data_IF_845733976534
#
_entry.id   IF_845733976534
#
_cell.length_a   1.000
_cell.length_b   1.000
_cell.length_c   1.000
_cell.angle_alpha   90.00
_cell.angle_beta   90.00
_cell.angle_gamma   90.00
#
_symmetry.space_group_name_H-M   'P 1'
#
loop_
_entity.id
_entity.type
_entity.pdbx_description
1 polymer ?
#
# COMPACT_ATOMS: atom_id res chain seq x y z
N UNK A 1 13.12 53.95 23.36
CA UNK A 1 13.91 54.87 22.66
C UNK A 1 14.03 54.60 21.31
N UNK A 2 13.59 54.49 20.21
CA UNK A 2 13.62 55.29 18.95
C UNK A 2 14.15 54.42 18.13
N UNK A 3 13.95 53.74 17.03
CA UNK A 3 13.19 54.64 15.73
C UNK A 3 12.86 53.59 15.25
N UNK A 4 11.88 52.97 13.79
CA UNK A 4 11.16 54.14 13.02
C UNK A 4 12.05 54.30 12.12
N UNK A 5 11.97 53.63 11.04
CA UNK A 5 11.78 54.01 9.11
C UNK A 5 11.85 52.53 8.20
N UNK A 6 10.07 52.74 8.06
CA UNK A 6 9.30 53.19 6.33
C UNK A 6 9.60 53.40 4.95
N UNK A 7 9.17 52.69 4.32
CA UNK A 7 8.73 52.84 3.11
C UNK A 7 9.57 52.52 1.90
N UNK A 8 9.47 52.13 0.64
CA UNK A 8 9.11 52.91 -0.33
C UNK A 8 8.65 51.31 -1.67
N UNK A 9 7.56 51.79 -2.16
CA UNK A 9 7.19 51.34 -3.13
C UNK A 9 7.69 51.72 -4.53
N UNK A 10 8.14 51.27 -5.29
CA UNK A 10 7.75 51.49 -6.81
C UNK A 10 7.00 50.43 -7.75
N UNK A 11 6.17 51.04 -8.04
CA UNK A 11 5.16 50.15 -9.36
C UNK A 11 5.59 50.71 -10.22
N UNK A 12 6.02 49.71 -11.26
CA UNK A 12 6.26 49.93 -13.05
C UNK A 12 4.94 49.30 -13.57
N UNK A 13 4.26 50.47 -13.97
CA UNK A 13 3.10 50.30 -14.83
C UNK A 13 3.69 50.34 -16.46
N UNK A 14 3.98 49.16 -17.08
CA UNK A 14 3.54 49.09 -18.84
C UNK A 14 2.80 49.28 -19.64
N UNK A 15 1.77 50.14 -20.18
CA UNK A 15 1.12 50.22 -21.27
C UNK A 15 1.86 49.74 -22.07
N UNK A 16 1.69 48.90 -23.58
CA UNK A 16 1.64 48.82 -24.72
C UNK A 16 0.51 48.65 -25.52
N UNK A 17 0.31 49.72 -26.40
CA UNK A 17 -0.91 50.20 -27.39
C UNK A 17 -1.71 49.02 -28.49
N UNK A 18 -2.94 48.74 -28.38
CA UNK A 18 -3.55 48.24 -29.38
C UNK A 18 -2.77 48.51 -30.71
N UNK A 19 -3.16 48.04 -31.80
CA UNK A 19 -3.10 48.23 -33.34
C UNK A 19 -4.01 47.46 -33.70
N UNK A 20 -5.33 47.59 -34.26
CA UNK A 20 -5.81 47.13 -34.91
C UNK A 20 -5.84 47.58 -36.78
N UNK A 21 -5.58 46.41 -37.02
CA UNK A 21 -6.78 46.23 -38.67
C UNK A 21 -7.37 45.48 -38.98
N UNK A 22 -8.24 45.82 -39.37
CA UNK A 22 -9.64 45.09 -40.29
C UNK A 22 -9.31 44.62 -41.38
N UNK A 23 -10.34 43.02 -41.19
CA UNK A 23 -10.26 42.74 -42.70
C UNK A 23 -11.21 41.61 -42.67
N UNK A 24 -12.32 41.32 -43.02
CA UNK A 24 -13.44 40.93 -43.67
C UNK A 24 -13.30 39.30 -43.54
N UNK A 25 -14.67 38.13 -43.62
CA UNK A 25 -15.01 36.96 -44.13
C UNK A 25 -15.16 35.94 -43.54
N UNK A 26 -16.76 36.51 -42.75
CA UNK A 26 -17.19 35.18 -41.96
C UNK A 26 -17.22 33.60 -42.71
N UNK A 27 -17.09 32.81 -41.83
CA UNK A 27 -17.89 31.52 -41.43
C UNK A 27 -18.28 30.83 -40.31
N UNK A 28 -19.12 30.79 -40.41
CA UNK A 28 -19.60 30.18 -38.99
C UNK A 28 -19.31 29.00 -38.66
N UNK A 29 -18.24 28.48 -38.01
CA UNK A 29 -17.42 26.99 -37.74
C UNK A 29 -18.45 26.85 -36.60
N UNK A 30 -19.58 25.78 -36.91
CA UNK A 30 -19.91 24.47 -36.23
C UNK A 30 -19.00 24.21 -35.16
N UNK A 31 -18.91 24.69 -33.98
CA UNK A 31 -18.25 23.50 -33.18
C UNK A 31 -18.75 22.47 -32.72
N UNK A 32 -17.75 21.38 -33.26
CA UNK A 32 -18.13 20.28 -32.74
C UNK A 32 -17.77 19.87 -31.39
N UNK A 33 -18.33 20.34 -30.26
CA UNK A 33 -17.40 19.80 -28.76
C UNK A 33 -17.91 18.42 -29.19
N UNK A 34 -16.79 17.79 -29.66
CA UNK A 34 -16.67 16.24 -29.56
C UNK A 34 -15.77 16.35 -28.39
N UNK A 35 -16.66 15.84 -27.45
CA UNK A 35 -15.76 15.41 -25.91
C UNK A 35 -14.94 14.18 -25.67
N UNK A 36 -14.13 13.98 -27.03
CA UNK A 36 -13.61 12.53 -26.98
C UNK A 36 -11.93 13.22 -26.06
N UNK A 37 -11.85 12.10 -25.20
CA UNK A 37 -10.42 11.82 -24.07
C UNK A 37 -9.33 12.01 -25.22
N UNK A 38 -8.72 12.96 -24.73
CA UNK A 38 -7.20 13.12 -25.68
C UNK A 38 -6.35 12.51 -25.03
N UNK A 39 -6.10 11.51 -26.45
CA UNK A 39 -4.79 10.63 -25.07
C UNK A 39 -3.59 11.19 -25.26
N UNK A 40 -2.80 10.78 -24.11
CA UNK A 40 -1.38 11.23 -23.95
C UNK A 40 -0.29 10.67 -24.68
N UNK A 41 0.35 11.03 -25.12
CA UNK A 41 1.08 10.37 -25.62
C UNK A 41 2.41 9.63 -24.28
N UNK A 42 3.08 8.59 -24.11
CA UNK A 42 3.68 7.66 -23.56
C UNK A 42 4.88 7.95 -23.54
N UNK A 43 5.40 8.20 -24.17
CA UNK A 43 7.01 8.89 -24.71
C UNK A 43 7.25 10.13 -23.78
N UNK A 44 6.15 10.85 -23.73
CA UNK A 44 6.51 11.61 -22.53
C UNK A 44 5.81 11.86 -21.45
N UNK A 45 5.09 10.93 -20.71
CA UNK A 45 4.45 10.95 -19.68
C UNK A 45 5.10 9.91 -18.59
N UNK A 46 5.50 10.73 -17.11
CA UNK A 46 6.10 9.90 -15.91
C UNK A 46 4.84 9.63 -15.32
N UNK A 47 4.43 8.20 -14.98
CA UNK A 47 3.94 7.44 -14.32
C UNK A 47 3.73 7.29 -12.91
N UNK A 48 2.76 8.39 -12.19
CA UNK A 48 2.71 8.84 -10.53
C UNK A 48 2.26 7.76 -10.11
N UNK A 49 2.89 6.46 -9.14
CA UNK A 49 2.10 5.43 -8.22
C UNK A 49 2.30 6.14 -6.74
N UNK A 50 0.92 6.10 -6.34
CA UNK A 50 0.85 5.70 -4.82
C UNK A 50 1.68 4.78 -3.89
N UNK A 51 2.51 5.53 -2.60
CA UNK A 51 3.22 4.32 -2.49
C UNK A 51 2.65 4.68 -0.68
N UNK A 52 1.67 3.54 0.08
CA UNK A 52 1.59 4.00 1.28
C UNK A 52 2.60 3.39 2.04
N UNK A 53 3.64 2.69 1.91
CA UNK A 53 4.87 2.69 3.28
C UNK A 53 5.02 1.71 3.67
N UNK A 54 4.26 0.51 2.74
CA UNK A 54 4.50 -0.88 2.80
C UNK A 54 5.54 -1.46 1.56
N UNK A 55 6.23 -2.25 1.78
CA UNK A 55 7.64 -2.93 1.11
C UNK A 55 6.96 -3.66 -0.55
N UNK A 56 5.52 -4.65 -0.36
CA UNK A 56 5.01 -5.06 -1.15
C UNK A 56 4.02 -4.07 -2.46
N UNK A 57 3.92 -3.20 -1.82
CA UNK A 57 3.18 -1.85 -2.59
C UNK A 57 4.07 -1.11 -3.54
N UNK A 58 5.35 -0.90 -2.80
CA UNK A 58 7.13 -0.75 -4.00
C UNK A 58 6.93 -1.76 -4.73
N UNK A 59 7.06 -2.74 -4.40
CA UNK A 59 7.59 -4.26 -5.08
C UNK A 59 6.30 -4.03 -6.22
N UNK A 60 4.80 -3.90 -6.49
CA UNK A 60 3.84 -3.63 -7.19
C UNK A 60 4.09 -2.06 -8.03
N UNK A 61 4.46 -1.34 -7.79
CA UNK A 61 4.92 -0.07 -8.37
C UNK A 61 5.90 -0.15 -9.61
N UNK A 62 6.96 -1.13 -8.74
CA UNK A 62 8.07 -1.72 -9.53
C UNK A 62 7.99 -2.40 -10.43
N UNK A 63 7.14 -3.35 -10.46
CA UNK A 63 6.74 -4.44 -11.37
C UNK A 63 6.34 -3.52 -12.89
N UNK A 64 4.91 -3.03 -12.27
CA UNK A 64 4.16 -1.88 -13.28
C UNK A 64 4.58 -1.15 -13.74
N UNK A 65 6.02 -0.14 -13.00
CA UNK A 65 6.66 0.77 -13.63
C UNK A 65 7.84 0.67 -14.59
N UNK A 66 8.02 -1.12 -14.21
CA UNK A 66 9.26 -1.86 -15.42
C UNK A 66 8.42 -1.92 -16.66
N UNK A 67 7.03 -2.31 -16.39
CA UNK A 67 6.26 -2.71 -17.58
C UNK A 67 5.98 -1.89 -19.07
N UNK A 68 5.53 -0.55 -17.80
CA UNK A 68 5.25 0.61 -18.35
C UNK A 68 5.96 0.97 -19.46
N UNK A 69 7.39 1.76 -18.36
CA UNK A 69 8.58 1.65 -19.38
C UNK A 69 8.98 0.68 -20.85
N UNK A 70 8.90 -0.28 -20.54
CA UNK A 70 9.44 -1.43 -21.75
C UNK A 70 8.02 -1.79 -22.48
N UNK A 71 6.89 -2.06 -22.20
CA UNK A 71 6.08 -2.85 -23.14
C UNK A 71 5.25 -1.24 -23.63
N UNK A 72 5.45 -0.32 -22.82
CA UNK A 72 4.20 0.75 -23.39
C UNK A 72 4.83 2.33 -23.54
N UNK A 73 6.42 2.28 -23.37
CA UNK A 73 7.49 3.20 -24.00
C UNK A 73 6.78 4.77 -22.90
N UNK A 74 6.03 4.34 -21.33
CA UNK A 74 6.34 5.57 -20.87
C UNK A 74 7.77 5.86 -20.81
N UNK A 75 7.94 7.59 -20.51
CA UNK A 75 9.06 8.18 -20.24
C UNK A 75 9.55 7.74 -18.63
N UNK A 76 9.05 7.31 -18.22
CA UNK A 76 9.63 6.48 -16.63
C UNK A 76 8.46 6.56 -15.62
N UNK A 77 8.55 6.32 -14.34
CA UNK A 77 7.62 6.23 -13.27
C UNK A 77 8.08 6.73 -12.11
N UNK A 78 7.42 7.13 -10.96
CA UNK A 78 8.24 7.62 -9.90
C UNK A 78 6.93 7.19 -8.77
N UNK A 79 6.95 7.53 -7.75
CA UNK A 79 6.26 7.38 -6.35
C UNK A 79 5.83 8.47 -5.32
N UNK A 80 4.84 8.68 -5.27
CA UNK A 80 4.47 9.37 -4.22
C UNK A 80 4.43 8.87 -2.65
N UNK A 81 4.87 8.85 -1.89
CA UNK A 81 5.03 8.80 -0.56
C UNK A 81 4.48 9.51 0.60
N UNK A 82 3.06 8.54 1.06
CA UNK A 82 2.53 9.09 2.22
C UNK A 82 1.44 8.07 2.71
N UNK A 83 0.84 8.36 3.96
CA UNK A 83 0.00 7.34 4.66
C UNK A 83 -1.39 6.87 3.66
N UNK A 84 -1.20 5.71 3.86
CA UNK A 84 -2.69 5.08 3.00
C UNK A 84 -3.64 6.11 2.24
N UNK A 85 -4.68 6.68 4.03
CA UNK A 85 -5.60 8.12 3.76
C UNK A 85 -5.09 9.28 2.75
N UNK A 86 -3.92 9.61 2.84
CA UNK A 86 -3.25 10.34 2.13
C UNK A 86 -3.02 10.30 0.58
N UNK A 87 -2.82 8.75 0.15
CA UNK A 87 -2.62 8.11 -0.66
C UNK A 87 -4.41 8.15 -1.73
N UNK A 88 -4.81 7.73 -1.05
CA UNK A 88 -6.29 7.65 -1.76
C UNK A 88 -6.96 9.08 -1.76
N UNK A 89 -6.71 9.68 -0.79
CA UNK A 89 -6.97 11.15 -1.41
C UNK A 89 -6.87 12.12 -2.50
N UNK A 90 -5.52 11.88 -2.37
CA UNK A 90 -4.21 12.23 -3.85
C UNK A 90 -4.88 11.65 -5.08
N UNK A 91 -5.44 10.09 -5.07
CA UNK A 91 -5.38 9.24 -6.10
C UNK A 91 -7.25 10.24 -6.77
N UNK A 92 -7.97 10.38 -5.31
CA UNK A 92 -9.50 10.81 -6.00
C UNK A 92 -9.06 12.34 -6.57
N UNK A 93 -7.76 12.87 -6.38
CA UNK A 93 -7.62 14.63 -6.82
C UNK A 93 -7.42 14.50 -8.59
N UNK A 94 -6.43 13.21 -9.07
CA UNK A 94 -5.45 13.16 -9.57
C UNK A 94 -4.64 13.14 -9.69
N UNK A 95 -3.72 13.63 -8.30
CA UNK A 95 -2.02 14.08 -7.61
C UNK A 95 -1.15 12.89 -7.81
N UNK A 96 -1.94 11.79 -7.72
CA UNK A 96 -1.66 10.40 -8.54
C UNK A 96 -2.04 9.61 -9.18
N UNK A 97 -0.87 9.06 -10.32
CA UNK A 97 -2.46 8.11 -11.50
C UNK A 97 -2.91 7.24 -10.80
N UNK A 98 -2.01 6.13 -10.27
CA UNK A 98 -2.72 4.66 -9.43
C UNK A 98 -1.82 4.30 -8.49
N UNK A 99 -3.05 3.89 -7.41
CA UNK A 99 -2.57 2.95 -6.09
C UNK A 99 -2.98 1.13 -6.31
N UNK A 100 -1.53 0.45 -6.36
CA UNK A 100 -1.39 -0.63 -6.88
C UNK A 100 -1.70 -1.75 -5.56
N UNK A 101 -2.50 -1.11 -4.34
CA UNK A 101 -2.60 -1.85 -3.30
C UNK A 101 -3.76 -1.19 -2.12
N UNK A 102 -5.07 -0.47 -2.64
CA UNK A 102 -5.95 -0.67 -1.97
C UNK A 102 -6.97 -1.77 -1.39
N UNK A 103 -6.90 -1.65 0.09
CA UNK A 103 -7.01 -3.01 0.89
C UNK A 103 -8.35 -2.49 1.54
N UNK A 104 -9.59 -2.82 0.70
CA UNK A 104 -10.80 -1.93 0.29
C UNK A 104 -12.07 -2.20 1.65
N UNK A 105 -11.37 -3.37 2.48
CA UNK A 105 -12.44 -3.22 3.88
C UNK A 105 -11.46 -2.75 4.87
N UNK A 106 -10.41 -2.24 5.02
CA UNK A 106 -9.88 -1.08 5.75
C UNK A 106 -9.82 -0.05 5.36
N UNK A 107 -10.46 0.38 4.53
CA UNK A 107 -11.27 2.14 3.81
C UNK A 107 -12.44 2.13 3.90
N UNK A 108 -12.77 2.84 4.74
CA UNK A 108 -14.12 3.26 4.54
C UNK A 108 -14.82 3.94 3.78
N UNK A 109 -13.90 5.09 3.19
CA UNK A 109 -14.36 5.65 2.37
C UNK A 109 -14.31 5.21 0.84
N UNK A 110 -14.15 3.81 0.35
CA UNK A 110 -13.65 3.16 -0.40
C UNK A 110 -15.05 3.17 -1.20
N UNK A 111 -16.30 2.46 -0.39
CA UNK A 111 -16.93 1.80 -1.06
C UNK A 111 -17.89 3.23 -2.01
N UNK A 112 -18.02 4.16 -0.88
CA UNK A 112 -18.69 5.48 -1.29
C UNK A 112 -17.96 6.46 -1.99
N UNK A 113 -17.25 6.58 -2.25
CA UNK A 113 -15.85 6.93 -2.94
C UNK A 113 -15.86 6.22 -4.60
N UNK A 114 -16.25 5.40 -4.74
CA UNK A 114 -16.28 4.35 -5.96
C UNK A 114 -17.41 4.67 -6.50
N UNK A 115 -18.50 4.08 -5.68
CA UNK A 115 -20.23 4.67 -6.27
C UNK A 115 -20.38 5.87 -6.39
N UNK A 116 -19.60 7.06 -5.95
CA UNK A 116 -19.32 8.05 -6.65
C UNK A 116 -18.72 8.23 -7.80
N UNK A 117 -18.06 7.52 -8.13
CA UNK A 117 -17.37 7.73 -9.46
C UNK A 117 -16.20 8.59 -9.34
N UNK A 118 -15.47 9.17 -8.26
CA UNK A 118 -14.56 9.64 -8.24
C UNK A 118 -12.97 8.90 -8.37
N UNK A 119 -13.12 7.96 -8.91
CA UNK A 119 -11.78 7.12 -9.28
C UNK A 119 -12.19 6.11 -9.74
N UNK A 120 -11.46 5.23 -10.54
CA UNK A 120 -11.89 4.12 -11.03
C UNK A 120 -11.12 2.85 -10.56
N UNK A 121 -11.46 1.77 -10.45
CA UNK A 121 -10.95 0.38 -9.78
C UNK A 121 -10.84 -0.52 -11.06
N UNK A 122 -10.21 -0.78 -11.19
CA UNK A 122 -9.46 -1.45 -12.76
C UNK A 122 -9.65 -2.93 -12.37
N UNK A 123 -9.13 -3.82 -10.68
CA UNK A 123 -9.21 -4.90 -10.80
C UNK A 123 -8.39 -5.32 -9.27
N UNK A 124 -8.44 -6.90 -8.80
CA UNK A 124 -8.08 -7.26 -7.60
C UNK A 124 -6.66 -7.38 -8.05
N UNK A 125 -5.79 -6.79 -7.22
CA UNK A 125 -4.45 -7.41 -7.48
C UNK A 125 -4.24 -8.98 -6.85
N UNK A 126 -4.82 -8.98 -5.16
CA UNK A 126 -4.72 -10.19 -5.01
C UNK A 126 -6.03 -9.97 -3.78
N UNK A 127 -6.11 -11.38 -3.02
CA UNK A 127 -7.25 -11.69 -2.19
C UNK A 127 -6.81 -12.95 -1.40
N UNK A 128 -5.68 -13.22 -1.45
CA UNK A 128 -5.78 -14.42 -0.23
C UNK A 128 -4.76 -14.07 0.56
N UNK A 129 -4.91 -12.91 1.47
CA UNK A 129 -3.85 -12.47 2.19
C UNK A 129 -4.58 -12.45 3.53
N UNK A 130 -4.05 -12.59 4.61
CA UNK A 130 -4.10 -12.56 6.28
C UNK A 130 -3.46 -11.62 6.70
N UNK A 131 -4.87 -10.82 8.00
CA UNK A 131 -4.08 -9.93 8.89
C UNK A 131 -4.25 -10.06 9.90
N UNK A 132 -3.81 -9.55 11.53
CA UNK A 132 -4.21 -9.52 12.37
C UNK A 132 -3.54 -8.98 13.83
N UNK A 133 -3.80 -9.91 15.15
CA UNK A 133 -2.51 -9.82 15.54
C UNK A 133 -1.37 -11.21 15.63
N UNK A 134 -0.71 -11.02 15.56
CA UNK A 134 -0.13 -11.96 15.03
C UNK A 134 0.96 -12.58 17.12
N UNK A 135 1.94 -13.51 16.85
CA UNK A 135 2.80 -14.16 18.19
C UNK A 135 3.30 -15.33 17.34
N UNK A 136 5.11 -14.89 17.44
CA UNK A 136 5.93 -16.12 17.32
C UNK A 136 5.35 -17.45 17.78
N UNK A 137 5.56 -18.47 17.03
CA UNK A 137 5.03 -20.21 16.93
C UNK A 137 5.61 -20.72 18.05
N UNK A 138 6.55 -20.04 18.56
CA UNK A 138 7.45 -20.41 19.69
C UNK A 138 6.87 -20.02 21.35
N UNK A 139 6.22 -18.86 21.33
CA UNK A 139 5.04 -18.54 22.18
C UNK A 139 4.31 -19.53 22.91
N UNK A 140 3.58 -19.92 21.98
CA UNK A 140 2.51 -21.12 22.22
C UNK A 140 2.73 -22.34 21.97
N UNK A 141 3.88 -22.94 21.60
CA UNK A 141 4.43 -24.55 21.23
C UNK A 141 5.44 -24.49 21.34
N UNK A 142 6.15 -23.62 21.99
CA UNK A 142 7.88 -23.94 21.68
C UNK A 142 8.84 -23.96 20.84
N UNK A 143 9.69 -23.97 21.10
CA UNK A 143 11.15 -24.15 20.24
C UNK A 143 11.90 -25.06 20.61
N UNK A 144 12.18 -26.76 20.40
CA UNK A 144 12.58 -27.53 21.37
C UNK A 144 14.09 -27.95 20.82
N UNK A 145 13.97 -27.26 18.90
CA UNK A 145 15.34 -26.87 18.78
C UNK A 145 15.83 -25.67 18.77
N UNK A 146 15.76 -24.23 19.41
CA UNK A 146 16.26 -23.26 20.13
C UNK A 146 16.02 -23.35 21.75
N UNK A 147 15.89 -24.55 22.11
CA UNK A 147 15.69 -24.52 23.40
C UNK A 147 14.56 -23.58 24.39
N UNK A 148 13.46 -23.52 23.72
CA UNK A 148 12.75 -22.38 24.32
C UNK A 148 11.29 -23.14 24.73
N UNK A 149 10.60 -23.11 25.70
CA UNK A 149 9.49 -24.02 26.56
C UNK A 149 8.37 -22.39 25.79
N UNK A 150 7.44 -23.17 25.59
CA UNK A 150 5.93 -22.47 25.51
C UNK A 150 5.78 -21.42 26.80
N UNK A 151 5.39 -19.85 26.57
CA UNK A 151 5.00 -19.42 27.36
C UNK A 151 4.38 -19.03 27.40
N UNK A 152 2.91 -19.49 26.55
CA UNK A 152 1.83 -18.94 26.41
C UNK A 152 0.82 -20.58 25.89
N UNK A 153 1.27 -21.55 26.60
CA UNK A 153 0.59 -22.82 26.10
C UNK A 153 -0.99 -22.78 25.25
N UNK A 154 -1.78 -21.55 26.29
CA UNK A 154 -3.35 -22.00 26.47
C UNK A 154 -3.65 -20.54 25.44
N UNK A 155 -2.41 -19.72 24.59
CA UNK A 155 -3.06 -18.69 24.07
C UNK A 155 -3.73 -19.19 22.47
N UNK A 156 -4.95 -18.83 22.21
CA UNK A 156 -5.36 -19.38 21.07
C UNK A 156 -5.95 -17.77 19.97
N UNK A 157 -6.82 -16.83 21.15
CA UNK A 157 -7.23 -15.89 20.67
C UNK A 157 -6.84 -14.35 21.14
N UNK A 158 -7.31 -13.36 20.17
CA UNK A 158 -7.40 -12.08 20.95
C UNK A 158 -7.92 -11.48 22.12
N UNK A 159 -9.01 -12.54 22.75
CA UNK A 159 -9.61 -12.95 24.19
C UNK A 159 -8.75 -13.10 25.16
N UNK A 160 -7.68 -14.35 24.67
CA UNK A 160 -7.16 -14.55 25.35
C UNK A 160 -5.71 -13.72 26.21
N UNK A 161 -5.33 -12.95 25.12
CA UNK A 161 -4.11 -12.28 25.65
C UNK A 161 -4.45 -11.61 26.99
N UNK A 162 -5.88 -10.98 27.58
CA UNK A 162 -5.49 -10.47 28.83
C UNK A 162 -5.51 -11.30 29.86
N UNK A 163 -5.33 -12.70 29.56
CA UNK A 163 -4.36 -13.40 30.79
C UNK A 163 -2.77 -13.56 31.36
N UNK A 164 -2.66 -13.04 29.55
CA UNK A 164 -0.72 -12.76 29.15
C UNK A 164 -0.21 -11.80 29.37
N UNK A 165 -0.45 -10.50 30.18
CA UNK A 165 0.45 -9.69 30.06
C UNK A 165 2.08 -9.61 30.19
N UNK A 166 2.03 -10.43 31.28
CA UNK A 166 3.28 -10.78 31.80
C UNK A 166 4.14 -11.43 31.37
N UNK A 167 3.83 -12.18 30.05
CA UNK A 167 4.72 -12.88 29.18
C UNK A 167 4.77 -11.81 27.58
N UNK A 168 4.29 -10.80 27.75
CA UNK A 168 4.76 -9.54 26.69
C UNK A 168 4.86 -8.46 27.35
N UNK A 169 5.86 -8.43 27.83
CA UNK A 169 6.10 -6.93 28.98
C UNK A 169 6.60 -5.77 28.54
N UNK A 170 5.41 -4.66 28.72
CA UNK A 170 6.13 -3.46 28.76
C UNK A 170 7.50 -2.83 29.22
N UNK A 171 8.35 -2.37 28.10
CA UNK A 171 9.71 -2.15 29.14
C UNK A 171 9.63 -0.17 29.36
N UNK A 172 8.88 0.04 28.93
CA UNK A 172 8.31 1.42 29.35
C UNK A 172 7.47 1.47 30.43
N UNK A 173 6.53 0.63 30.42
CA UNK A 173 5.36 0.55 31.43
C UNK A 173 5.50 -0.47 32.43
N UNK A 174 6.47 -0.86 33.80
CA UNK A 174 6.89 -2.04 34.29
C UNK A 174 5.51 -2.60 34.90
N UNK A 175 4.97 -3.50 34.10
CA UNK A 175 3.48 -4.43 35.11
C UNK A 175 2.35 -4.15 33.95
N UNK A 176 2.72 -3.99 32.58
CA UNK A 176 1.65 -3.89 32.04
C UNK A 176 2.48 -4.78 30.47
N UNK A 177 1.76 -5.29 29.33
CA UNK A 177 1.84 -5.97 28.29
C UNK A 177 1.52 -4.98 27.55
N UNK A 178 2.84 -5.16 26.33
CA UNK A 178 2.74 -4.18 24.71
C UNK A 178 1.92 -4.76 23.88
N UNK A 179 1.03 -4.41 23.09
CA UNK A 179 0.76 -5.10 22.23
C UNK A 179 1.75 -3.87 20.95
N UNK A 180 2.37 -4.23 19.71
CA UNK A 180 2.34 -3.47 18.90
C UNK A 180 1.47 -3.15 18.00
N UNK A 181 0.93 -2.13 17.52
CA UNK A 181 -0.33 -1.64 16.85
C UNK A 181 0.65 -1.54 15.47
N UNK A 182 -1.04 -1.50 14.27
CA UNK A 182 -0.50 -0.70 13.28
C UNK A 182 -0.04 0.77 13.36
N UNK A 183 0.71 1.13 11.87
CA UNK A 183 1.14 2.53 11.97
C UNK A 183 0.38 3.78 11.28
N UNK A 184 0.38 4.71 12.27
CA UNK A 184 -0.03 6.09 12.20
C UNK A 184 -0.71 6.32 10.87
N UNK A 185 -1.83 6.49 10.74
CA UNK A 185 -2.05 7.10 9.15
C UNK A 185 -2.33 6.43 8.60
N UNK A 186 -2.04 4.84 9.09
CA UNK A 186 -2.87 3.66 7.99
C UNK A 186 -3.81 3.51 8.36
N UNK A 187 -5.25 3.30 7.71
CA UNK A 187 -6.71 3.20 7.92
C UNK A 187 -6.98 1.71 9.06
N UNK A 188 -5.99 0.58 8.74
CA UNK A 188 -6.39 -0.28 9.69
C UNK A 188 -5.94 0.09 11.01
N UNK A 189 -5.25 1.03 11.09
CA UNK A 189 -4.82 1.46 12.80
C UNK A 189 -6.06 1.75 13.71
N UNK A 190 -7.11 2.67 13.34
CA UNK A 190 -8.46 2.49 13.81
C UNK A 190 -9.07 1.54 14.19
N UNK A 191 -9.12 0.36 13.19
CA UNK A 191 -9.76 -0.71 13.61
C UNK A 191 -8.75 -1.53 14.51
N UNK A 192 -7.71 -1.94 14.31
CA UNK A 192 -6.76 -2.69 15.22
C UNK A 192 -6.92 -2.02 16.53
N UNK A 193 -6.73 -0.40 16.34
CA UNK A 193 -6.74 0.48 18.31
C UNK A 193 -8.79 -0.18 18.63
N UNK A 194 -9.60 0.24 17.83
CA UNK A 194 -10.89 -0.40 18.26
C UNK A 194 -10.73 -1.99 18.83
N UNK A 195 -10.09 -2.72 18.09
CA UNK A 195 -10.13 -4.35 18.71
C UNK A 195 -9.72 -4.74 19.92
N UNK A 196 -8.29 -3.38 20.31
CA UNK A 196 -7.27 -3.67 21.33
C UNK A 196 -8.54 -3.16 22.60
N UNK A 197 -9.32 -2.03 22.54
CA UNK A 197 -10.25 -1.72 23.51
C UNK A 197 -11.42 -2.62 23.35
N UNK A 198 -11.80 -3.04 22.60
CA UNK A 198 -12.87 -4.01 22.97
C UNK A 198 -12.93 -5.04 23.40
N UNK A 199 -11.65 -6.06 23.21
CA UNK A 199 -11.20 -7.04 24.01
C UNK A 199 -10.96 -6.57 25.23
N UNK A 200 -11.11 -5.28 25.50
CA UNK A 200 -10.23 -4.89 27.10
C UNK A 200 -9.04 -4.85 27.31
N UNK A 201 -8.03 -4.73 26.26
CA UNK A 201 -6.35 -5.13 26.53
C UNK A 201 -6.26 -4.07 27.07
N UNK A 202 -6.73 -2.31 26.64
CA UNK A 202 -6.27 -1.58 27.32
C UNK A 202 -6.14 -1.70 28.71
N UNK A 203 -6.86 -2.62 29.61
CA UNK A 203 -6.93 -2.69 31.28
C UNK A 203 -5.06 -2.90 32.06
N UNK A 204 -4.78 -3.78 31.15
CA UNK A 204 -3.62 -4.26 31.21
C UNK A 204 -2.18 -4.07 30.65
N UNK A 205 -2.53 -3.81 29.25
CA UNK A 205 -1.81 -3.59 28.15
C UNK A 205 -1.64 -2.01 27.60
N UNK A 206 -0.41 -1.84 26.75
CA UNK A 206 -0.28 -0.44 26.49
C UNK A 206 -0.31 -0.65 24.58
N UNK A 207 -1.08 0.33 23.81
CA UNK A 207 -1.10 0.15 22.49
C UNK A 207 0.14 0.34 21.83
N UNK A 208 1.45 0.07 21.21
CA UNK A 208 2.01 0.71 21.20
C UNK A 208 2.31 1.29 19.02
N UNK A 209 2.65 1.96 18.47
CA UNK A 209 2.22 1.93 17.49
C UNK A 209 3.56 2.45 17.02
N UNK A 210 3.87 1.91 15.98
CA UNK A 210 5.65 1.58 15.30
C UNK A 210 5.54 2.43 14.45
N UNK A 211 6.88 3.31 14.29
CA UNK A 211 6.73 4.87 12.99
C UNK A 211 6.59 4.38 11.60
N UNK A 212 6.99 3.31 11.07
CA UNK A 212 7.60 2.90 9.96
C UNK A 212 7.58 1.45 9.64
N UNK A 213 7.03 0.94 8.75
CA UNK A 213 7.30 -0.98 8.48
C UNK A 213 8.37 -0.95 8.93
N UNK A 214 9.44 -0.83 8.10
CA UNK A 214 10.79 -1.22 8.71
C UNK A 214 10.67 -1.32 9.89
N UNK A 215 10.68 -0.25 11.12
CA UNK A 215 10.52 -0.08 12.30
C UNK A 215 9.85 -1.72 13.33
N UNK A 216 8.86 -1.68 12.35
CA UNK A 216 7.90 -2.98 12.84
C UNK A 216 8.51 -4.01 12.87
N UNK A 217 8.94 -4.63 11.44
CA UNK A 217 9.31 -5.15 10.91
C UNK A 217 10.84 -5.40 11.66
N UNK A 218 11.76 -4.48 12.40
CA UNK A 218 13.00 -4.86 12.81
C UNK A 218 12.43 -5.35 14.34
N UNK A 219 11.63 -4.92 15.12
CA UNK A 219 10.76 -5.20 16.43
C UNK A 219 10.45 -6.51 15.89
N UNK A 220 9.61 -6.76 14.97
CA UNK A 220 9.18 -8.84 15.01
C UNK A 220 10.73 -9.45 14.68
N UNK A 221 11.72 -9.22 14.13
CA UNK A 221 12.30 -10.13 13.00
C UNK A 221 13.16 -10.32 14.39
N UNK A 222 13.91 -9.10 14.95
CA UNK A 222 14.91 -9.18 16.17
C UNK A 222 14.33 -10.10 17.95
N UNK A 223 12.68 -9.74 17.78
CA UNK A 223 12.08 -10.50 19.12
C UNK A 223 11.96 -12.11 18.58
N UNK A 224 11.56 -12.28 17.51
CA UNK A 224 11.96 -13.97 16.98
C UNK A 224 13.76 -14.26 16.80
N UNK A 225 14.16 -13.90 16.67
CA UNK A 225 15.35 -14.23 16.58
C UNK A 225 16.39 -14.44 18.01
N UNK A 226 15.68 -13.67 18.59
CA UNK A 226 16.15 -13.77 20.53
C UNK A 226 15.34 -14.28 21.41
N UNK A 227 14.08 -15.32 20.66
CA UNK A 227 13.17 -15.80 21.07
C UNK A 227 12.35 -15.29 22.19
N UNK A 228 13.00 -13.79 21.99
CA UNK A 228 11.54 -13.29 22.95
C UNK A 228 9.98 -12.98 22.65
N UNK A 229 9.38 -13.26 23.71
CA UNK A 229 7.96 -12.95 23.10
C UNK A 229 7.18 -11.28 22.56
N UNK A 230 6.52 -11.45 21.76
CA UNK A 230 5.91 -10.26 21.49
C UNK A 230 4.72 -10.58 20.91
N UNK A 231 3.83 -9.64 20.68
CA UNK A 231 2.05 -9.52 20.30
C UNK A 231 2.21 -8.36 19.78
N UNK A 232 1.69 -8.17 18.45
CA UNK A 232 0.81 -6.94 17.24
C UNK A 232 0.65 -7.20 16.03
N UNK A 233 0.21 -6.32 15.48
CA UNK A 233 -0.34 -6.07 14.24
C UNK A 233 0.60 -6.78 13.59
N UNK A 234 0.19 -7.58 12.49
CA UNK A 234 0.84 -7.87 10.88
C UNK A 234 0.06 -8.05 9.83
N UNK A 235 0.70 -8.19 8.71
CA UNK A 235 -0.07 -8.93 7.78
C UNK A 235 0.54 -9.77 6.38
N UNK A 236 0.14 -10.40 5.42
CA UNK A 236 0.49 -10.75 4.52
C UNK A 236 0.06 -10.60 3.06
N UNK A 237 0.45 -9.86 2.30
CA UNK A 237 2.25 -10.45 1.94
C UNK A 237 3.39 -9.43 2.40
N UNK A 238 4.67 -10.28 3.13
CA UNK A 238 5.73 -9.62 3.96
C UNK A 238 6.53 -10.92 3.53
N UNK A 239 7.88 -10.42 3.68
CA UNK A 239 9.28 -10.81 4.04
C UNK A 239 9.30 -11.54 5.15
N UNK A 240 8.76 -11.03 6.28
CA UNK A 240 8.56 -11.82 7.55
C UNK A 240 7.94 -12.77 7.64
N UNK A 241 6.56 -12.89 7.31
CA UNK A 241 5.83 -14.18 7.39
C UNK A 241 6.68 -15.19 6.32
N UNK A 242 6.94 -14.88 5.34
CA UNK A 242 8.09 -15.81 4.07
C UNK A 242 8.90 -16.25 5.11
N UNK A 243 10.04 -15.81 6.35
CA UNK A 243 10.92 -16.29 6.78
C UNK A 243 10.47 -17.05 8.16
N UNK A 244 9.81 -15.99 8.86
CA UNK A 244 9.67 -16.57 10.06
C UNK A 244 8.47 -17.34 10.30
N UNK A 245 8.38 -18.20 11.27
CA UNK A 245 6.55 -18.77 11.81
C UNK A 245 6.08 -17.99 12.77
N UNK A 246 5.08 -17.36 12.39
CA UNK A 246 4.19 -16.51 13.52
C UNK A 246 2.77 -17.21 13.22
N UNK A 247 2.49 -16.65 14.49
CA UNK A 247 0.79 -17.72 14.42
C UNK A 247 -0.16 -16.38 14.57
N UNK A 248 -1.01 -16.22 13.54
CA UNK A 248 -2.31 -15.45 13.52
C UNK A 248 -3.32 -16.07 14.49
N UNK A 249 -3.22 -15.29 15.66
CA UNK A 249 -4.49 -15.25 17.03
C UNK A 249 -6.16 -14.95 16.25
N UNK A 250 -6.69 -16.37 16.87
CA UNK A 250 -7.88 -16.43 16.46
C UNK A 250 -8.83 -15.30 16.98
N UNK A 251 -9.60 -14.87 16.24
CA UNK A 251 -10.66 -13.74 16.70
C UNK A 251 -12.10 -14.16 16.52
N UNK A 252 -13.09 -13.16 17.07
CA UNK A 252 -14.66 -13.71 16.24
C UNK A 252 -14.99 -13.45 15.31
N UNK A 253 -15.42 -14.55 14.43
CA UNK A 253 -16.11 -14.77 13.63
C UNK A 253 -16.37 -13.34 13.01
N UNK A 254 -15.74 -13.82 10.99
CA UNK A 254 -16.57 -11.72 10.34
C UNK A 254 -17.75 -12.12 10.42
N UNK A 255 -18.76 -11.39 10.67
CA UNK A 255 -20.49 -10.96 10.48
C UNK A 255 -20.53 -9.93 9.43
N UNK A 256 -19.74 -8.98 9.40
CA UNK A 256 -20.19 -7.44 8.46
C UNK A 256 -19.23 -6.98 8.88
N UNK A 257 -18.80 -5.77 7.41
CA UNK A 257 -18.22 -4.67 7.58
C UNK A 257 -18.22 -3.71 9.29
N UNK A 258 -19.52 -3.48 9.16
CA UNK A 258 -19.70 -2.54 10.62
C UNK A 258 -18.72 -2.91 11.78
N UNK A 259 -18.75 -4.36 11.95
CA UNK A 259 -18.59 -5.17 12.89
C UNK A 259 -16.93 -5.06 12.92
N UNK A 260 -16.38 -5.68 11.51
CA UNK A 260 -15.24 -5.28 11.55
C UNK A 260 -14.32 -3.87 11.80
N UNK A 261 -15.34 -2.84 11.48
CA UNK A 261 -14.56 -1.47 11.25
C UNK A 261 -14.29 -1.19 12.94
N UNK A 262 -15.13 -1.57 13.49
CA UNK A 262 -15.83 -1.69 15.02
C UNK A 262 -14.72 -2.61 16.06
N UNK A 263 -13.59 -3.01 15.31
CA UNK A 263 -12.80 -4.05 15.85
C UNK A 263 -13.50 -5.41 16.78
N UNK A 264 -14.49 -5.50 16.47
CA UNK A 264 -15.24 -6.45 17.17
C UNK A 264 -15.11 -7.93 16.23
N UNK A 265 -14.86 -8.51 15.11
CA UNK A 265 -14.50 -9.52 14.25
C UNK A 265 -13.17 -9.59 13.98
N UNK A 266 -12.46 -11.12 13.24
CA UNK A 266 -11.51 -11.38 12.25
C UNK A 266 -11.48 -10.20 11.78
N UNK A 267 -10.37 -9.71 10.86
CA UNK A 267 -10.25 -9.18 9.24
C UNK A 267 -10.89 -10.81 8.24
N UNK A 268 -11.94 -10.19 7.57
CA UNK A 268 -12.01 -11.01 6.40
C UNK A 268 -10.87 -11.03 5.14
N UNK A 269 -10.70 -12.30 4.47
CA UNK A 269 -9.91 -11.97 3.55
C UNK A 269 -9.52 -10.58 3.13
N UNK A 270 -9.34 -9.72 2.69
CA UNK A 270 -9.30 -8.70 2.30
C UNK A 270 -8.97 -8.66 0.74
N UNK A 271 -9.99 -8.04 -0.19
CA UNK A 271 -9.53 -7.97 -1.45
C UNK A 271 -9.01 -6.45 -1.40
N UNK A 272 -7.72 -6.83 -2.02
CA UNK A 272 -7.00 -6.02 -3.14
C UNK A 272 -6.47 -5.56 -3.93
N UNK A 273 -7.08 -4.17 -4.14
CA UNK A 273 -7.50 -3.59 -5.69
C UNK A 273 -6.54 -2.78 -6.22
N UNK A 274 -6.73 -2.59 -7.51
CA UNK A 274 -5.78 -1.63 -8.17
C UNK A 274 -7.03 -0.33 -8.40
N UNK A 275 -7.10 0.88 -7.95
CA UNK A 275 -7.53 2.26 -8.16
C UNK A 275 -6.54 3.13 -9.19
N UNK A 276 -7.43 3.68 -9.82
CA UNK A 276 -6.74 5.15 -10.97
C UNK A 276 -7.72 6.19 -10.84
N UNK A 277 -7.02 7.41 -10.81
CA UNK A 277 -7.60 8.43 -11.35
C UNK A 277 -8.38 8.79 -12.32
N UNK A 278 -9.36 8.89 -12.77
CA UNK A 278 -10.18 9.09 -13.61
C UNK A 278 -9.53 9.57 -15.14
N UNK A 279 -9.28 10.61 -15.08
CA UNK A 279 -7.77 11.33 -15.65
C UNK A 279 -7.20 10.33 -16.38
N UNK A 280 -6.34 9.86 -15.56
CA UNK A 280 -5.25 9.00 -16.33
C UNK A 280 -5.87 8.10 -16.67
N UNK A 281 -6.82 7.02 -16.34
CA UNK A 281 -7.48 6.24 -17.37
C UNK A 281 -7.69 6.60 -18.48
N UNK A 282 -8.29 7.88 -18.78
CA UNK A 282 -9.17 8.42 -19.92
C UNK A 282 -7.80 8.92 -20.83
N UNK A 283 -7.23 9.36 -20.53
CA UNK A 283 -5.44 9.41 -21.21
C UNK A 283 -4.48 8.39 -21.85
N UNK A 284 -4.98 6.94 -20.86
CA UNK A 284 -3.99 5.79 -21.15
C UNK A 284 -4.94 4.22 -20.95
N UNK A 285 -6.10 4.55 -21.85
CA UNK A 285 -6.71 3.39 -21.76
C UNK A 285 -5.50 1.51 -21.98
N UNK A 286 -5.00 2.10 -22.68
CA UNK A 286 -3.85 0.35 -23.10
C UNK A 286 -3.50 0.25 -21.86
N UNK A 287 -2.65 1.14 -21.08
CA UNK A 287 -1.83 0.95 -19.82
C UNK A 287 -3.25 0.79 -18.69
N UNK A 288 -4.41 1.18 -18.51
CA UNK A 288 -5.73 0.85 -17.73
C UNK A 288 -5.98 -0.79 -18.20
N UNK A 289 -6.01 -1.24 -19.14
CA UNK A 289 -6.37 -2.31 -19.87
C UNK A 289 -5.35 -3.51 -19.15
N UNK A 290 -4.01 -3.24 -19.41
CA UNK A 290 -2.87 -4.20 -18.49
C UNK A 290 -2.94 -4.32 -17.07
N UNK A 291 -3.57 -2.88 -16.50
CA UNK A 291 -3.71 -3.17 -14.81
C UNK A 291 -5.41 -3.75 -14.65
N UNK A 292 -6.67 -3.63 -15.41
CA UNK A 292 -7.19 -4.98 -15.36
C UNK A 292 -6.60 -6.42 -15.07
N UNK A 293 -6.36 -6.57 -15.86
CA UNK A 293 -5.56 -8.40 -16.15
C UNK A 293 -4.19 -7.96 -14.86
N UNK A 294 -4.00 -7.09 -14.31
CA UNK A 294 -2.88 -7.37 -13.32
C UNK A 294 -3.58 -8.50 -12.10
N UNK A 295 -3.18 -9.11 -11.75
CA UNK A 295 -3.02 -10.56 -10.74
C UNK A 295 -1.58 -10.75 -10.16
N UNK A 296 -1.39 -10.51 -9.02
CA UNK A 296 -0.79 -12.18 -8.25
C UNK A 296 -1.13 -12.97 -6.82
N UNK A 297 -0.25 -13.36 -6.41
CA UNK A 297 -0.88 -13.97 -5.50
C UNK A 297 0.02 -13.63 -3.86
N UNK A 298 -0.10 -13.22 -2.59
CA UNK A 298 0.28 -12.80 -1.82
C UNK A 298 1.71 -14.19 -1.65
N UNK A 299 1.64 -14.88 -1.83
CA UNK A 299 2.85 -16.19 -1.69
C UNK A 299 4.20 -15.49 -3.41
N UNK A 300 3.52 -15.50 -3.95
CA UNK A 300 4.36 -14.71 -5.29
C UNK A 300 5.03 -13.34 -4.75
N UNK A 301 4.67 -12.61 -3.77
CA UNK A 301 4.92 -11.62 -3.88
C UNK A 301 5.99 -11.52 -2.16
N UNK A 302 5.47 -12.38 -1.07
CA UNK A 302 6.13 -13.06 -0.27
C UNK A 302 7.58 -13.40 -0.81
N UNK A 303 7.29 -14.53 -1.34
CA UNK A 303 8.74 -14.71 -2.30
C UNK A 303 9.91 -13.97 -2.68
N UNK A 304 9.12 -12.87 -3.90
CA UNK A 304 9.99 -11.55 -4.22
C UNK A 304 10.85 -10.61 -3.12
N UNK A 305 9.91 -10.64 -1.74
CA UNK A 305 10.15 -9.48 -0.64
C UNK A 305 11.14 -10.54 0.00
N UNK A 306 10.81 -11.60 0.17
CA UNK A 306 11.84 -12.45 0.74
C UNK A 306 13.57 -12.53 0.26
N UNK A 307 13.30 -12.58 -0.89
CA UNK A 307 14.89 -12.74 -1.97
C UNK A 307 15.47 -11.20 -1.54
N UNK A 308 14.57 -10.19 -1.80
CA UNK A 308 15.14 -8.74 -1.33
C UNK A 308 15.62 -8.49 0.06
N UNK A 309 15.44 -9.41 0.75
CA UNK A 309 15.55 -9.79 2.13
C UNK A 309 17.13 -10.45 2.16
N UNK A 310 16.71 -11.24 1.97
CA UNK A 310 17.99 -12.59 2.12
C UNK A 310 19.71 -11.70 1.16
N UNK A 311 19.06 -11.33 0.06
CA UNK A 311 19.99 -10.82 -1.10
C UNK A 311 21.06 -9.60 -1.30
N UNK A 312 19.75 -8.68 0.08
CA UNK A 312 20.09 -7.14 -0.05
C UNK A 312 19.70 -6.56 -1.50
N UNK A 313 19.02 -6.79 -2.21
CA UNK A 313 18.43 -6.70 -3.49
C UNK A 313 17.76 -5.36 -3.30
N UNK A 314 17.72 -4.23 -4.11
CA UNK A 314 16.74 -2.82 -4.23
C UNK A 314 15.20 -3.88 -4.77
N UNK A 315 14.66 -2.52 -4.71
CA UNK A 315 13.39 -2.81 -5.23
C UNK A 315 13.14 -3.33 -6.52
N UNK A 316 13.68 -2.39 -7.28
CA UNK A 316 13.70 -2.26 -8.56
C UNK A 316 14.54 -4.05 -9.50
N UNK A 317 15.17 -4.18 -8.75
CA UNK A 317 16.48 -5.70 -8.99
C UNK A 317 15.11 -6.99 -7.94
N UNK A 318 14.24 -6.63 -6.77
CA UNK A 318 13.15 -7.44 -6.90
C UNK A 318 12.38 -7.63 -7.90
N UNK A 319 11.14 -6.69 -8.29
CA UNK A 319 11.16 -6.76 -9.27
C UNK A 319 10.89 -7.28 -10.93
N UNK A 320 12.42 -7.00 -11.20
CA UNK A 320 13.14 -7.70 -12.35
C UNK A 320 13.08 -9.33 -12.06
N UNK A 321 13.51 -10.06 -10.45
CA UNK A 321 13.83 -11.08 -10.23
C UNK A 321 12.20 -11.63 -10.10
N UNK A 322 10.98 -11.34 -9.65
CA UNK A 322 9.75 -11.67 -10.01
C UNK A 322 9.08 -11.76 -11.73
N UNK A 323 9.46 -11.04 -11.95
CA UNK A 323 9.31 -11.10 -13.52
C UNK A 323 9.88 -12.16 -14.52
N UNK A 324 10.80 -12.32 -14.09
CA UNK A 324 11.76 -13.30 -14.34
C UNK A 324 11.51 -14.84 -13.85
N UNK A 325 10.81 -14.76 -12.61
CA UNK A 325 10.70 -16.28 -11.94
C UNK A 325 8.84 -16.29 -12.34
N UNK A 326 8.53 -15.01 -12.44
CA UNK A 326 6.75 -15.62 -13.03
C UNK A 326 6.64 -15.34 -14.56
N UNK A 327 7.45 -15.32 -15.42
CA UNK A 327 7.54 -14.77 -16.69
C UNK A 327 6.16 -15.19 -17.63
N UNK A 328 5.59 -16.58 -17.02
CA UNK A 328 3.84 -16.82 -17.56
C UNK A 328 3.20 -15.75 -17.61
N UNK A 329 2.81 -14.99 -16.29
CA UNK A 329 1.90 -13.47 -16.30
C UNK A 329 1.84 -12.74 -16.64
N UNK A 330 2.95 -12.88 -17.81
CA UNK A 330 3.61 -11.65 -19.05
C UNK A 330 1.89 -11.92 -19.38
N UNK A 331 2.08 -13.51 -20.38
CA UNK A 331 0.96 -13.69 -21.18
C UNK A 331 -0.64 -13.62 -20.65
N UNK A 332 -0.83 -13.48 -19.28
CA UNK A 332 -2.07 -13.62 -18.81
C UNK A 332 -2.11 -11.72 -18.60
N UNK A 333 -1.57 -10.78 -18.50
CA UNK A 333 -1.45 -9.20 -18.39
C UNK A 333 -1.29 -8.45 -19.64
N UNK A 334 -0.76 -9.09 -20.70
CA UNK A 334 -0.11 -8.55 -21.73
C UNK A 334 -0.70 -8.57 -23.03
N UNK A 335 -0.88 -8.16 -24.17
CA UNK A 335 -1.44 -8.81 -25.57
C UNK A 335 0.93 -8.99 -25.63
N UNK A 336 0.31 -10.38 -27.31
CA UNK A 336 1.77 -11.47 -27.20
C UNK A 336 3.25 -10.08 -27.61
N UNK A 337 2.97 -9.20 -28.13
CA UNK A 337 3.99 -7.85 -28.42
C UNK A 337 4.65 -7.03 -27.65
N UNK A 338 3.56 -7.00 -26.61
CA UNK A 338 3.89 -6.26 -25.20
C UNK A 338 4.51 -7.30 -24.82
N UNK A 339 4.25 -8.58 -24.15
CA UNK A 339 4.74 -9.84 -23.38
C UNK A 339 6.27 -9.70 -24.12
N UNK A 340 6.46 -9.98 -25.58
CA UNK A 340 7.62 -10.48 -25.69
C UNK A 340 8.38 -8.90 -25.43
N UNK A 341 8.54 -7.62 -25.77
CA UNK A 341 9.39 -6.78 -24.98
C UNK A 341 9.39 -6.80 -24.00
N UNK A 342 8.37 -7.07 -22.76
CA UNK A 342 9.31 -6.88 -21.56
C UNK A 342 10.13 -8.11 -21.76
N UNK A 343 10.04 -9.14 -21.88
CA UNK A 343 10.77 -10.36 -22.09
C UNK A 343 12.17 -10.49 -22.79
N UNK A 344 12.40 -9.57 -23.66
CA UNK A 344 13.49 -9.06 -24.25
C UNK A 344 14.07 -8.19 -23.55
N UNK A 345 13.79 -7.13 -23.00
CA UNK A 345 14.00 -6.20 -22.06
C UNK A 345 14.71 -6.99 -20.58
N UNK A 346 14.37 -8.15 -20.41
CA UNK A 346 14.35 -8.98 -19.09
C UNK A 346 15.68 -9.84 -19.36
N UNK A 347 16.00 -10.06 -20.72
CA UNK A 347 16.98 -11.12 -20.97
C UNK A 347 18.14 -10.17 -21.28
N UNK A 348 18.38 -8.57 -21.24
CA UNK A 348 19.21 -7.92 -21.61
C UNK A 348 19.37 -7.23 -20.36
N UNK A 349 19.37 -8.14 -18.92
CA UNK A 349 19.84 -8.08 -17.72
C UNK A 349 20.21 -8.93 -17.15
#
# INVERSE_FOLDING_TARGET
>A
MKKILALLLVSVMVLSLFAACGGNGGTAATGNDTNEPVLVEPSRYTVIFGNAGWDSNSLHNAIAGFIAETAFGYAGWEETLAASAVIHEALLRGDIDIHMENWVENMEPYFPDLEAGRFQELGINFNDNAQGFYVPHFVIYGDPARGIEPMAPTLRSVQDLIRYPHVFPDRENPGRGRVYGAIPGWMIDTIMYAKFQYNGLDASFEYFRPGSEAAMNAVFSTAYERGEALVGYFWEPTWLMGLYNFVLLEDHPFTNDDDFQAGRVEAPPVTVTIGASNQFVEGHPEFSDFLRNYRTTSAQISEALAFMQETGAGIGEAAIWFLQTNVHLLDEWLTPDQAQLVRDALAAR
#
